data_IF_054443103648
#
_entry.id   IF_054443103648
#
_cell.length_a   1.000
_cell.length_b   1.000
_cell.length_c   1.000
_cell.angle_alpha   90.00
_cell.angle_beta   90.00
_cell.angle_gamma   90.00
#
_symmetry.space_group_name_H-M   'P 1'
#
loop_
_entity.id
_entity.type
_entity.pdbx_description
1 polymer ?
#
# COMPACT_ATOMS: atom_id res chain seq x y z
N UNK A 1 12.41 -2.66 -6.76
CA UNK A 1 12.53 -1.85 -5.32
C UNK A 1 12.32 -1.73 -4.59
N UNK A 2 13.09 -1.43 -3.78
CA UNK A 2 13.80 -1.81 -2.21
C UNK A 2 12.97 -0.55 -1.51
N UNK A 3 11.62 -0.61 -0.19
CA UNK A 3 11.74 0.41 0.26
C UNK A 3 12.30 1.38 0.75
N UNK A 4 12.32 2.72 0.60
CA UNK A 4 13.51 3.80 1.52
C UNK A 4 15.38 3.07 1.13
N UNK A 5 15.44 2.42 -0.01
CA UNK A 5 16.93 1.89 0.04
C UNK A 5 18.04 3.08 0.32
N UNK A 6 19.16 2.81 1.02
CA UNK A 6 20.14 3.26 1.30
C UNK A 6 20.17 4.51 2.04
N UNK A 7 18.75 4.38 2.94
CA UNK A 7 18.67 4.80 4.42
C UNK A 7 18.46 4.39 5.49
N UNK A 8 19.26 4.98 6.78
CA UNK A 8 19.23 4.01 7.91
C UNK A 8 18.03 3.80 9.13
N UNK A 9 17.36 3.01 8.91
CA UNK A 9 16.75 2.16 9.58
C UNK A 9 15.86 3.10 10.93
N UNK A 10 16.88 3.79 11.80
CA UNK A 10 16.56 4.86 12.54
C UNK A 10 15.70 6.48 12.04
N UNK A 11 16.29 6.69 10.90
CA UNK A 11 16.17 7.66 10.17
C UNK A 11 14.75 7.44 9.46
N UNK A 12 14.30 6.30 8.84
CA UNK A 12 13.49 6.24 8.63
C UNK A 12 11.84 6.04 9.44
N UNK A 13 12.23 5.63 10.71
CA UNK A 13 10.99 5.38 11.98
C UNK A 13 11.14 6.41 12.39
N UNK A 14 12.01 7.64 11.83
CA UNK A 14 11.75 9.06 13.22
C UNK A 14 10.74 9.83 11.62
N UNK A 15 11.30 9.38 10.59
CA UNK A 15 10.63 10.43 9.63
C UNK A 15 9.19 9.77 9.23
N UNK A 16 8.96 8.92 9.46
CA UNK A 16 7.14 8.14 9.03
C UNK A 16 6.63 8.88 10.10
N UNK A 17 7.06 8.55 11.86
CA UNK A 17 6.68 8.96 12.66
C UNK A 17 6.55 10.97 12.89
N UNK A 18 7.03 11.31 12.29
CA UNK A 18 7.50 13.08 12.45
C UNK A 18 7.19 13.72 11.43
N UNK A 19 7.85 13.37 10.19
CA UNK A 19 8.04 13.81 9.06
C UNK A 19 6.47 13.63 7.98
N UNK A 20 5.84 12.96 8.60
CA UNK A 20 4.88 12.18 7.14
C UNK A 20 5.11 11.45 6.20
N UNK A 21 6.44 11.08 6.23
CA UNK A 21 7.29 9.89 5.51
C UNK A 21 5.95 8.41 4.99
N UNK A 22 5.69 8.13 3.67
CA UNK A 22 5.00 7.51 3.04
C UNK A 22 5.68 6.54 2.25
N UNK A 23 5.44 5.11 2.19
CA UNK A 23 6.04 4.62 1.11
C UNK A 23 5.62 5.07 -0.13
N UNK A 24 6.89 5.06 -1.14
CA UNK A 24 6.61 5.67 -3.01
C UNK A 24 5.91 4.75 -3.38
N UNK A 25 4.69 5.12 -3.96
CA UNK A 25 4.18 4.19 -5.11
C UNK A 25 5.42 4.42 -6.50
N UNK A 26 5.85 3.50 -6.64
CA UNK A 26 5.60 2.81 -8.49
C UNK A 26 5.54 4.29 -9.30
N UNK A 27 5.68 4.71 -10.12
CA UNK A 27 4.95 5.61 -11.37
C UNK A 27 4.49 4.13 -12.46
N UNK A 28 3.73 4.80 -13.24
CA UNK A 28 3.14 3.39 -14.05
C UNK A 28 2.51 2.12 -13.14
N UNK A 29 2.09 2.16 -12.02
CA UNK A 29 0.83 1.23 -11.94
C UNK A 29 -0.16 1.03 -12.18
N UNK A 30 -0.73 0.01 -12.78
CA UNK A 30 -2.17 -0.26 -12.69
C UNK A 30 -3.25 0.72 -11.51
N UNK A 31 -4.05 1.56 -12.25
CA UNK A 31 -4.73 2.60 -11.43
C UNK A 31 -5.66 1.67 -10.69
N UNK A 32 -6.08 0.22 -10.37
CA UNK A 32 -6.74 -0.77 -9.60
C UNK A 32 -5.37 -0.73 -8.36
N UNK A 33 -4.25 -1.03 -8.64
CA UNK A 33 -2.98 -1.44 -7.95
C UNK A 33 -2.84 -0.01 -7.07
N UNK A 34 -2.58 0.49 -7.59
CA UNK A 34 -2.85 2.15 -6.79
C UNK A 34 -3.80 2.32 -5.93
N UNK A 35 -5.03 1.74 -6.31
CA UNK A 35 -5.99 2.12 -5.21
C UNK A 35 -6.12 1.05 -4.15
N UNK A 36 -5.75 -0.23 -4.12
CA UNK A 36 -5.54 -1.13 -3.43
C UNK A 36 -4.44 -1.06 -2.46
N UNK A 37 -3.45 -0.06 -2.95
CA UNK A 37 -2.46 0.64 -2.34
C UNK A 37 -2.55 1.36 -1.55
N UNK A 38 -3.65 2.40 -1.74
CA UNK A 38 -4.12 3.22 -0.41
C UNK A 38 -5.19 3.09 -0.15
N UNK A 39 -5.86 2.07 0.43
CA UNK A 39 -6.54 1.11 0.53
C UNK A 39 -5.85 0.74 2.66
N UNK A 40 -5.08 -0.19 1.78
CA UNK A 40 -4.18 -0.83 2.32
C UNK A 40 -3.07 0.14 3.33
N UNK A 41 -3.07 1.16 2.57
CA UNK A 41 -1.86 2.29 3.69
C UNK A 41 -2.70 3.52 3.97
N UNK A 42 -4.14 3.70 4.13
CA UNK A 42 -4.95 4.23 4.89
C UNK A 42 -4.16 5.14 6.53
N UNK A 43 -3.67 6.33 7.13
CA UNK A 43 -3.18 6.63 8.22
C UNK A 43 -3.91 6.34 8.78
N UNK A 44 -5.12 6.15 8.80
CA UNK A 44 -6.46 5.68 10.13
C UNK A 44 -6.64 4.15 9.84
N UNK A 45 -5.93 3.34 11.32
CA UNK A 45 -5.88 2.04 11.03
C UNK A 45 -7.70 1.32 10.94
N UNK A 46 -8.37 2.05 11.03
CA UNK A 46 -9.68 1.42 11.64
C UNK A 46 -9.93 1.63 9.43
N UNK A 47 -9.66 2.24 8.90
CA UNK A 47 -10.11 2.35 7.69
C UNK A 47 -9.35 1.44 6.40
N UNK A 48 -8.43 0.46 7.22
CA UNK A 48 -7.62 -0.66 6.38
C UNK A 48 -8.50 -1.98 6.13
N UNK A 49 -8.45 -2.34 5.05
CA UNK A 49 -9.12 -3.69 4.91
C UNK A 49 -8.77 -4.82 5.66
N UNK A 50 -9.47 -5.56 5.99
CA UNK A 50 -9.38 -6.89 7.12
C UNK A 50 -8.80 -8.14 6.38
N UNK A 51 -7.67 -8.53 6.10
CA UNK A 51 -6.90 -9.56 5.67
C UNK A 51 -8.37 -10.59 5.19
N UNK A 52 -9.25 -11.19 6.28
CA UNK A 52 -9.91 -12.49 6.26
C UNK A 52 -10.97 -12.36 4.90
N UNK A 53 -11.56 -11.33 5.03
CA UNK A 53 -12.81 -11.38 3.70
C UNK A 53 -12.53 -10.26 2.76
N UNK A 54 -12.39 -9.20 3.50
CA UNK A 54 -12.81 -8.01 2.76
C UNK A 54 -11.23 -8.15 1.48
N UNK A 55 -9.86 -7.93 1.81
CA UNK A 55 -9.06 -7.80 0.86
C UNK A 55 -8.87 -9.28 -0.26
N UNK A 56 -9.16 -10.72 0.37
CA UNK A 56 -9.15 -11.16 -0.50
C UNK A 56 -10.35 -11.46 -1.44
N UNK A 57 -11.74 -10.80 -0.85
CA UNK A 57 -12.59 -10.92 -1.91
C UNK A 57 -12.38 -9.74 -3.03
N UNK A 58 -11.46 -8.72 -2.63
CA UNK A 58 -11.42 -7.61 -3.77
C UNK A 58 -10.11 -8.16 -4.96
N UNK A 59 -8.63 -8.87 -4.31
CA UNK A 59 -8.11 -9.52 -4.69
C UNK A 59 -8.49 -10.65 -6.28
N UNK A 60 -9.56 -11.48 -5.39
CA UNK A 60 -9.89 -12.23 -6.13
C UNK A 60 -11.19 -11.24 -7.72
N UNK A 61 -11.46 -10.58 -7.61
CA UNK A 61 -12.90 -9.56 -7.93
C UNK A 61 -11.15 -8.99 -9.24
N UNK A 62 -10.41 -8.61 -8.66
CA UNK A 62 -9.16 -8.15 -9.64
C UNK A 62 -8.76 -8.85 -10.52
N UNK A 63 -8.31 -10.42 -10.17
CA UNK A 63 -8.06 -11.26 -10.73
C UNK A 63 -8.92 -12.21 -12.17
N UNK A 64 -10.19 -12.01 -11.38
CA UNK A 64 -11.21 -12.46 -12.27
C UNK A 64 -11.72 -10.93 -13.75
N UNK A 65 -11.17 -10.35 -13.38
CA UNK A 65 -11.20 -8.85 -14.22
C UNK A 65 -10.42 -8.94 -15.22
N UNK A 66 -9.06 -9.31 -14.49
CA UNK A 66 -7.69 -9.40 -15.45
C UNK A 66 -7.55 -10.52 -16.49
N UNK A 67 -8.35 -11.82 -16.45
CA UNK A 67 -8.66 -12.90 -17.29
C UNK A 67 -9.54 -12.46 -18.60
N UNK A 68 -10.61 -10.90 -17.93
CA UNK A 68 -11.56 -10.93 -19.01
C UNK A 68 -10.62 -9.63 -20.29
#
# INVERSE_FOLDING_TARGET
MIPFDGINPMIIGMKITTENLRLPIPPDLDSRIVRLFDLCTKDDPGKRPRFDIQLIQLLDKMRERASQ
#
